data_IF_288885872896
#
_entry.id   IF_288885872896
#
_cell.length_a   1.000
_cell.length_b   1.000
_cell.length_c   1.000
_cell.angle_alpha   90.00
_cell.angle_beta   90.00
_cell.angle_gamma   90.00
#
_symmetry.space_group_name_H-M   'P 1'
#
loop_
_entity.id
_entity.type
_entity.pdbx_description
1 polymer ?
#
# COMPACT_ATOMS: atom_id res chain seq x y z
N UNK A 1 24.30 66.28 16.91
CA UNK A 1 24.01 65.26 16.15
C UNK A 1 24.98 64.31 15.27
N UNK A 2 26.04 64.68 14.63
CA UNK A 2 26.94 64.17 13.99
C UNK A 2 28.04 63.53 14.72
N UNK A 3 28.24 64.25 16.06
CA UNK A 3 29.57 63.75 16.91
C UNK A 3 28.91 62.60 17.68
N UNK A 4 27.58 62.96 18.26
CA UNK A 4 27.25 61.24 19.24
C UNK A 4 27.14 60.05 17.86
N UNK A 5 27.00 60.54 16.59
CA UNK A 5 27.04 59.49 15.62
C UNK A 5 28.41 58.45 15.75
N UNK A 6 29.50 59.71 15.44
CA UNK A 6 30.70 59.11 14.99
C UNK A 6 31.24 58.80 16.09
N UNK A 7 31.06 59.42 17.63
CA UNK A 7 31.05 58.40 18.56
C UNK A 7 30.82 57.12 18.67
N UNK A 8 29.74 56.86 18.37
CA UNK A 8 28.69 55.41 18.84
C UNK A 8 29.34 54.17 17.39
N UNK A 9 29.75 54.95 16.60
CA UNK A 9 30.77 54.30 15.68
C UNK A 9 31.95 54.00 15.57
N UNK A 10 32.35 55.09 16.56
CA UNK A 10 34.06 54.39 16.87
C UNK A 10 33.69 53.18 18.05
N UNK A 11 32.83 53.55 18.54
CA UNK A 11 33.09 52.76 20.38
C UNK A 11 32.13 51.29 19.77
N UNK A 12 31.32 50.99 18.75
CA UNK A 12 31.00 49.98 18.18
C UNK A 12 32.28 49.23 16.87
N UNK A 13 32.86 50.22 16.80
CA UNK A 13 34.13 49.62 16.13
C UNK A 13 35.43 49.24 17.00
N UNK A 14 35.63 49.88 18.12
CA UNK A 14 36.30 49.49 18.85
C UNK A 14 35.62 48.23 19.68
N UNK A 15 34.52 48.25 19.47
CA UNK A 15 33.97 46.83 20.36
C UNK A 15 33.97 45.26 19.24
N UNK A 16 33.97 46.23 18.19
CA UNK A 16 33.68 45.02 17.37
C UNK A 16 35.88 44.15 16.92
N UNK A 17 36.64 44.98 16.73
CA UNK A 17 38.13 44.99 17.34
C UNK A 17 38.38 44.37 18.39
N UNK A 18 37.95 44.73 19.34
CA UNK A 18 38.21 43.68 20.71
C UNK A 18 37.60 41.89 20.98
N UNK A 19 36.86 41.95 20.14
CA UNK A 19 36.31 40.61 19.96
C UNK A 19 37.48 39.53 19.55
N UNK A 20 37.91 39.59 20.12
CA UNK A 20 39.49 38.43 20.11
C UNK A 20 39.11 37.15 19.36
N UNK A 21 38.94 36.79 17.94
CA UNK A 21 38.44 35.73 17.36
C UNK A 21 40.08 34.83 17.32
N UNK A 22 39.68 34.20 18.11
CA UNK A 22 40.57 32.92 18.24
C UNK A 22 40.08 32.07 17.33
N UNK A 23 40.63 30.91 17.10
CA UNK A 23 40.60 29.91 16.07
C UNK A 23 39.57 29.16 16.36
N UNK A 24 39.03 28.91 17.55
CA UNK A 24 37.98 28.35 18.73
C UNK A 24 36.57 29.11 18.24
N UNK A 25 36.42 30.34 18.23
CA UNK A 25 35.61 31.22 17.83
C UNK A 25 35.12 30.95 16.28
N UNK A 26 36.05 30.99 15.54
CA UNK A 26 36.17 30.54 14.23
C UNK A 26 35.87 29.01 13.65
N UNK A 27 35.51 28.33 14.51
CA UNK A 27 35.18 26.92 14.63
C UNK A 27 34.04 26.38 15.24
N UNK A 28 33.54 27.60 16.02
CA UNK A 28 32.46 27.50 16.63
C UNK A 28 31.46 28.63 15.85
N UNK A 29 31.43 29.26 15.11
CA UNK A 29 31.31 29.58 14.17
C UNK A 29 30.53 28.78 12.76
N UNK A 30 31.51 28.28 12.58
CA UNK A 30 31.75 27.36 10.95
C UNK A 30 31.15 25.56 11.38
N UNK A 31 31.05 25.56 12.79
CA UNK A 31 30.35 24.55 13.71
C UNK A 31 29.85 24.57 14.61
N UNK A 32 28.73 25.22 14.93
CA UNK A 32 27.86 25.51 16.04
C UNK A 32 27.45 24.19 17.02
N UNK A 33 27.36 23.22 16.26
CA UNK A 33 26.88 21.87 16.66
C UNK A 33 27.96 21.04 16.80
N UNK A 34 28.71 19.99 17.40
CA UNK A 34 29.55 18.92 17.08
C UNK A 34 28.22 17.76 17.20
N UNK A 35 27.70 17.74 15.74
CA UNK A 35 26.70 16.57 15.46
C UNK A 35 27.78 15.05 15.37
N UNK A 36 28.02 14.57 16.85
CA UNK A 36 28.10 12.82 16.39
C UNK A 36 26.63 12.15 15.65
N UNK A 37 26.95 12.12 14.63
CA UNK A 37 26.07 11.20 13.13
C UNK A 37 26.05 9.62 13.94
N UNK A 38 25.22 9.26 14.69
CA UNK A 38 25.31 7.84 14.93
C UNK A 38 24.58 7.62 13.78
N UNK A 39 24.55 6.83 12.68
CA UNK A 39 23.92 6.06 11.52
C UNK A 39 23.14 4.77 12.39
N UNK A 40 21.79 5.08 12.71
CA UNK A 40 20.91 3.73 13.20
C UNK A 40 20.62 2.66 12.16
N UNK A 41 20.81 3.41 11.20
CA UNK A 41 20.85 2.70 9.70
C UNK A 41 21.65 2.85 8.35
N UNK A 42 22.55 1.70 8.27
CA UNK A 42 22.96 2.58 6.42
C UNK A 42 21.93 2.41 5.51
N UNK A 43 21.91 3.52 4.79
CA UNK A 43 21.01 3.49 3.09
C UNK A 43 21.97 3.83 2.42
N UNK A 44 22.72 2.89 1.24
CA UNK A 44 23.49 3.27 0.51
C UNK A 44 23.01 4.67 -0.47
N UNK A 45 21.93 4.54 -1.09
CA UNK A 45 21.35 5.49 -1.91
C UNK A 45 19.76 5.71 -1.66
N UNK A 46 19.55 7.14 -2.10
CA UNK A 46 17.80 7.29 -2.39
C UNK A 46 17.19 6.75 -2.45
N UNK A 47 17.84 5.94 -3.58
CA UNK A 47 16.54 4.53 -3.96
C UNK A 47 16.38 3.81 -3.17
N UNK A 48 16.85 3.17 -2.22
CA UNK A 48 16.80 2.13 -1.85
C UNK A 48 15.55 2.92 -0.18
N UNK A 49 16.19 4.23 -0.12
CA UNK A 49 15.38 4.77 0.87
C UNK A 49 13.60 4.64 0.18
N UNK A 50 13.85 5.14 -0.81
CA UNK A 50 12.36 5.31 -1.37
C UNK A 50 11.50 3.82 -2.20
N UNK A 51 11.96 2.97 -2.35
CA UNK A 51 11.84 1.72 -2.59
C UNK A 51 10.83 1.07 -1.48
N UNK A 52 10.90 1.23 -0.57
CA UNK A 52 9.49 0.66 0.37
C UNK A 52 8.53 1.16 0.27
N UNK A 53 8.38 2.35 0.15
CA UNK A 53 7.42 3.22 -0.34
C UNK A 53 6.79 2.73 -1.96
N UNK A 54 7.38 2.76 -3.12
CA UNK A 54 6.91 2.69 -4.31
C UNK A 54 7.02 0.91 -4.53
N UNK A 55 7.37 0.10 -3.51
CA UNK A 55 7.06 -0.76 -3.32
C UNK A 55 5.58 -1.73 -2.80
N UNK A 56 4.97 -0.72 -2.06
CA UNK A 56 3.97 -0.77 -1.44
C UNK A 56 2.62 -0.25 -2.53
N UNK A 57 3.20 0.39 -3.17
CA UNK A 57 2.40 1.40 -4.25
C UNK A 57 2.00 0.25 -5.41
N UNK A 58 3.37 -0.54 -5.99
CA UNK A 58 3.23 -1.27 -6.99
C UNK A 58 2.47 -2.62 -6.26
N UNK A 59 2.38 -2.98 -5.10
CA UNK A 59 1.73 -4.34 -4.69
C UNK A 59 0.32 -4.04 -5.11
N UNK A 60 0.07 -2.94 -4.90
CA UNK A 60 -2.04 -2.20 -4.81
C UNK A 60 -1.61 -2.44 -5.70
N UNK A 61 -1.33 -1.23 -6.50
CA UNK A 61 -2.09 -1.27 -8.12
C UNK A 61 -1.77 -2.30 -9.00
N UNK A 62 -0.78 -3.51 -8.49
CA UNK A 62 -0.85 -4.58 -9.33
C UNK A 62 -2.06 -5.76 -8.93
N UNK A 63 -2.29 -5.40 -7.59
CA UNK A 63 -3.74 -6.41 -7.27
C UNK A 63 -5.06 -5.39 -7.88
N UNK A 64 -5.42 -4.51 -7.63
CA UNK A 64 -6.07 -3.36 -8.42
C UNK A 64 -6.25 -3.69 -10.28
N UNK A 65 -5.16 -3.53 -10.65
CA UNK A 65 -4.95 -3.95 -11.75
C UNK A 65 -5.49 -5.27 -12.59
N UNK A 66 -5.15 -6.68 -11.40
CA UNK A 66 -5.69 -8.02 -11.49
C UNK A 66 -7.14 -7.65 -11.64
N UNK A 67 -7.89 -7.47 -10.23
CA UNK A 67 -9.03 -7.13 -9.99
C UNK A 67 -10.09 -6.59 -11.51
N UNK A 68 -9.49 -5.09 -12.35
CA UNK A 68 -10.05 -4.74 -13.13
C UNK A 68 -10.10 -5.45 -14.43
N UNK A 69 -8.76 -6.29 -14.67
CA UNK A 69 -8.68 -7.31 -15.73
C UNK A 69 -9.88 -8.61 -16.14
N UNK A 70 -9.35 -9.15 -15.03
CA UNK A 70 -9.72 -10.68 -14.79
C UNK A 70 -11.65 -10.18 -14.25
N UNK A 71 -12.13 -9.44 -13.56
CA UNK A 71 -13.70 -9.02 -12.99
C UNK A 71 -13.95 -9.97 -12.33
N UNK A 72 -13.05 -10.13 -11.20
CA UNK A 72 -13.36 -11.29 -10.05
C UNK A 72 -14.43 -11.63 -9.40
N UNK A 73 -15.18 -10.18 -9.87
CA UNK A 73 -17.06 -10.29 -9.09
C UNK A 73 -17.89 -11.06 -9.71
N UNK A 74 -17.79 -11.82 -11.11
CA UNK A 74 -17.88 -12.64 -11.61
C UNK A 74 -18.44 -14.14 -10.96
N UNK A 75 -19.72 -14.35 -10.36
CA UNK A 75 -19.20 -15.71 -10.06
C UNK A 75 -19.85 -17.04 -10.76
N UNK A 76 -19.00 -17.95 -10.93
CA UNK A 76 -19.47 -19.03 -12.15
C UNK A 76 -19.99 -19.69 -10.96
N UNK A 77 -21.42 -20.20 -11.73
CA UNK A 77 -22.57 -20.74 -11.38
C UNK A 77 -21.68 -22.47 -11.57
N UNK A 78 -20.39 -23.07 -11.94
CA UNK A 78 -20.12 -24.31 -11.90
C UNK A 78 -20.31 -25.12 -10.54
N UNK A 79 -20.77 -24.54 -9.41
CA UNK A 79 -20.32 -25.15 -8.01
C UNK A 79 -21.55 -25.65 -8.02
N UNK A 80 -21.80 -26.89 -7.33
CA UNK A 80 -22.95 -27.11 -6.32
C UNK A 80 -23.64 -26.00 -5.28
N UNK A 81 -22.37 -25.09 -4.71
CA UNK A 81 -23.16 -24.09 -3.55
C UNK A 81 -21.75 -22.96 -3.78
N UNK A 82 -22.26 -21.82 -3.16
CA UNK A 82 -21.65 -20.83 -3.31
C UNK A 82 -20.49 -21.05 -2.18
N UNK A 83 -20.12 -21.51 -1.23
CA UNK A 83 -19.31 -21.83 -0.66
C UNK A 83 -18.10 -22.33 -1.19
N UNK A 84 -18.33 -23.58 -2.10
CA UNK A 84 -17.46 -24.03 -2.77
C UNK A 84 -16.59 -23.82 -3.86
N UNK A 85 -17.35 -22.65 -4.52
CA UNK A 85 -17.19 -21.80 -5.74
C UNK A 85 -16.36 -20.50 -5.19
N UNK A 86 -16.63 -20.04 -3.85
CA UNK A 86 -15.79 -19.59 -3.20
C UNK A 86 -14.24 -19.75 -2.90
N UNK A 87 -14.43 -21.40 -2.03
CA UNK A 87 -12.94 -22.06 -1.94
C UNK A 87 -12.66 -22.39 -3.27
N UNK A 88 -12.89 -22.46 -4.21
CA UNK A 88 -12.31 -22.65 -5.36
C UNK A 88 -11.36 -21.20 -5.92
N UNK A 89 -11.75 -20.37 -5.67
CA UNK A 89 -11.71 -19.04 -5.79
C UNK A 89 -10.23 -18.29 -5.27
N UNK A 90 -10.59 -18.60 -4.19
CA UNK A 90 -9.08 -18.17 -2.91
C UNK A 90 -7.91 -18.81 -3.20
N UNK A 91 -7.41 -19.61 -3.27
CA UNK A 91 -6.20 -20.59 -3.89
C UNK A 91 -5.60 -19.76 -4.97
N UNK A 92 -6.76 -19.50 -5.89
CA UNK A 92 -5.89 -18.56 -7.08
C UNK A 92 -5.50 -17.31 -6.58
N UNK A 93 -6.40 -16.78 -6.23
CA UNK A 93 -6.03 -15.33 -5.54
C UNK A 93 -4.67 -15.04 -4.49
N UNK A 94 -4.72 -16.01 -3.81
CA UNK A 94 -3.69 -15.87 -2.88
C UNK A 94 -2.22 -16.62 -3.89
N UNK A 95 -2.73 -17.25 -4.77
CA UNK A 95 -1.48 -17.53 -5.92
C UNK A 95 -0.96 -16.58 -6.24
N UNK A 96 -1.96 -15.72 -7.08
CA UNK A 96 -1.52 -14.68 -7.99
C UNK A 96 -0.68 -13.22 -6.92
N UNK A 97 -1.33 -13.50 -5.77
CA UNK A 97 -1.00 -12.14 -4.34
C UNK A 97 0.86 -12.82 -3.99
N UNK A 98 0.97 -13.87 -4.05
CA UNK A 98 2.27 -14.54 -4.00
C UNK A 98 3.48 -13.98 -5.02
N UNK A 99 2.54 -14.47 -6.03
CA UNK A 99 3.80 -14.71 -7.42
C UNK A 99 3.85 -13.48 -8.19
N UNK A 100 2.74 -12.24 -7.84
CA UNK A 100 3.23 -10.95 -7.74
C UNK A 100 4.11 -10.30 -7.29
N UNK A 101 3.88 -10.29 -5.89
CA UNK A 101 5.01 -10.13 -4.98
C UNK A 101 6.58 -10.44 -5.10
N UNK A 102 6.39 -12.03 -4.90
CA UNK A 102 8.10 -12.63 -5.10
C UNK A 102 8.60 -12.03 -7.17
N UNK A 103 7.76 -11.56 -8.00
CA UNK A 103 8.00 -11.72 -8.66
C UNK A 103 8.39 -10.05 -9.08
N UNK A 104 7.85 -8.95 -8.16
CA UNK A 104 8.06 -8.02 -7.46
C UNK A 104 9.95 -7.83 -7.51
N UNK A 105 10.02 -8.34 -5.79
CA UNK A 105 11.09 -8.57 -5.39
C UNK A 105 12.35 -8.75 -6.19
N UNK A 106 12.34 -9.44 -7.01
CA UNK A 106 13.12 -10.61 -7.90
C UNK A 106 13.21 -9.51 -9.13
N UNK A 107 12.54 -8.97 -9.62
CA UNK A 107 12.34 -8.23 -10.91
C UNK A 107 13.19 -6.95 -10.06
N UNK A 108 13.24 -6.11 -9.36
CA UNK A 108 13.73 -5.11 -8.40
C UNK A 108 15.39 -5.78 -8.46
N UNK A 109 15.79 -6.61 -8.14
CA UNK A 109 17.14 -7.52 -7.69
C UNK A 109 17.71 -7.57 -8.68
N UNK A 110 17.35 -7.96 -9.82
CA UNK A 110 17.71 -8.15 -11.20
C UNK A 110 17.94 -7.57 -12.61
N UNK A 111 17.33 -6.50 -12.30
CA UNK A 111 17.42 -5.30 -13.19
C UNK A 111 17.58 -4.07 -12.54
N UNK A 112 17.66 -3.76 -11.24
CA UNK A 112 18.51 -2.40 -10.61
C UNK A 112 19.26 -2.94 -9.71
N UNK A 113 20.23 -3.93 -9.53
CA UNK A 113 20.87 -4.37 -8.27
C UNK A 113 20.17 -4.00 -6.93
N UNK A 114 18.78 -4.50 -6.47
CA UNK A 114 18.21 -4.18 -5.07
C UNK A 114 18.34 -5.61 -4.03
N UNK A 115 19.43 -5.04 -3.30
CA UNK A 115 19.53 -5.75 -2.26
C UNK A 115 19.50 -5.51 -1.07
N UNK A 116 18.34 -5.58 -0.51
CA UNK A 116 17.75 -5.20 0.81
C UNK A 116 19.34 -6.70 1.82
N UNK A 117 18.60 -5.74 3.44
CA UNK A 117 19.44 -6.71 4.34
C UNK A 117 19.37 -7.98 4.45
N UNK A 118 17.52 -7.71 4.75
CA UNK A 118 17.24 -9.29 4.63
C UNK A 118 16.20 -9.33 3.29
N UNK A 119 16.84 -10.43 2.37
CA UNK A 119 15.73 -11.11 0.89
C UNK A 119 14.68 -11.90 1.53
N UNK A 120 14.78 -12.02 2.16
CA UNK A 120 13.09 -13.62 2.77
C UNK A 120 12.65 -12.62 3.69
N UNK A 121 13.04 -11.64 4.41
CA UNK A 121 11.61 -10.91 5.36
C UNK A 121 11.02 -10.17 4.24
N UNK A 122 12.31 -9.61 3.39
CA UNK A 122 11.34 -8.56 2.26
C UNK A 122 10.47 -9.37 1.55
N UNK A 123 10.58 -10.78 0.69
CA UNK A 123 9.20 -11.34 0.11
C UNK A 123 8.43 -11.64 0.90
N UNK A 124 8.31 -11.95 2.22
CA UNK A 124 7.81 -12.60 3.07
C UNK A 124 6.62 -10.78 3.65
N UNK A 125 7.35 -9.84 3.52
CA UNK A 125 6.32 -8.59 4.00
C UNK A 125 5.40 -8.39 2.18
N UNK A 126 6.22 -8.27 1.50
CA UNK A 126 5.51 -8.56 -0.14
C UNK A 126 4.74 -9.15 -0.24
N UNK A 127 5.00 -10.69 0.19
CA UNK A 127 3.72 -11.67 0.21
C UNK A 127 2.43 -11.63 1.04
N UNK A 128 3.00 -10.74 2.30
CA UNK A 128 1.82 -10.98 3.34
C UNK A 128 1.08 -9.44 3.15
N UNK A 129 1.08 -8.42 2.15
CA UNK A 129 0.58 -7.51 2.60
C UNK A 129 0.23 -7.08 0.52
N UNK A 130 0.80 -8.14 -0.09
CA UNK A 130 0.25 -8.43 -1.24
C UNK A 130 -1.62 -8.92 -1.02
N UNK A 131 -0.92 -10.26 0.09
CA UNK A 131 -2.43 -11.47 0.19
C UNK A 131 -3.68 -10.32 1.20
N UNK A 132 -2.97 -9.63 1.92
CA UNK A 132 -4.12 -8.38 2.80
C UNK A 132 -5.05 -7.29 1.41
N UNK A 133 -4.04 -6.84 0.60
CA UNK A 133 -4.33 -6.06 -0.51
C UNK A 133 -4.97 -6.55 -1.09
N UNK A 134 -5.20 -8.02 -1.99
CA UNK A 134 -6.08 -8.55 -2.87
C UNK A 134 -7.07 -8.47 -1.77
N UNK A 135 -7.48 -9.06 -0.75
CA UNK A 135 -8.08 -9.37 0.13
C UNK A 135 -9.15 -7.92 0.18
N UNK A 136 -8.45 -7.10 0.45
CA UNK A 136 -9.55 -6.23 0.53
C UNK A 136 -10.25 -5.34 -0.87
N UNK A 137 -9.02 -5.42 -1.68
CA UNK A 137 -9.40 -5.25 -3.07
C UNK A 137 -10.63 -5.80 -3.99
N UNK A 138 -10.73 -6.99 -3.39
CA UNK A 138 -11.13 -8.14 -3.97
C UNK A 138 -12.69 -7.66 -3.47
N UNK A 139 -12.77 -7.78 -1.87
CA UNK A 139 -13.80 -7.56 -1.24
C UNK A 139 -14.99 -6.23 -1.49
N UNK A 140 -14.21 -5.22 -1.76
CA UNK A 140 -14.69 -4.24 -1.93
C UNK A 140 -15.54 -4.21 -3.95
N UNK A 141 -14.93 -4.82 -4.70
CA UNK A 141 -15.17 -4.92 -5.97
C UNK A 141 -16.50 -5.80 -6.04
N UNK A 142 -16.45 -7.23 -5.02
CA UNK A 142 -17.84 -8.05 -4.80
C UNK A 142 -18.66 -6.88 -4.21
N UNK A 143 -18.77 -6.19 -3.65
CA UNK A 143 -19.69 -4.95 -3.09
C UNK A 143 -20.34 -4.19 -4.22
N UNK A 144 -19.24 -3.33 -4.48
CA UNK A 144 -19.32 -2.08 -5.21
C UNK A 144 -19.27 -2.21 -6.87
N UNK A 145 -18.87 -3.42 -7.06
CA UNK A 145 -18.30 -3.87 -8.51
C UNK A 145 -17.42 -2.69 -9.59
N UNK A 146 -17.46 -2.59 -10.30
CA UNK A 146 -16.92 -1.30 -11.08
C UNK A 146 -16.51 -0.14 -10.36
N UNK A 147 -17.88 0.49 -9.61
CA UNK A 147 -17.38 1.86 -8.99
C UNK A 147 -16.10 1.29 -7.65
N UNK A 148 -16.23 -0.23 -7.32
CA UNK A 148 -15.40 -0.64 -5.89
C UNK A 148 -13.80 -0.20 -6.39
N UNK A 149 -13.83 -0.06 -7.46
CA UNK A 149 -12.07 0.13 -8.02
C UNK A 149 -11.85 1.45 -7.85
N UNK A 150 -12.87 2.58 -8.55
CA UNK A 150 -12.88 3.13 -8.66
C UNK A 150 -12.61 4.15 -7.03
N UNK A 151 -13.42 3.68 -6.26
CA UNK A 151 -13.03 4.04 -4.59
C UNK A 151 -11.76 3.38 -4.14
N UNK A 152 -10.91 2.48 -4.84
CA UNK A 152 -9.92 1.66 -4.30
C UNK A 152 -8.80 2.89 -4.73
N UNK A 153 -8.92 3.62 -6.05
CA UNK A 153 -8.09 4.12 -6.79
C UNK A 153 -7.75 5.41 -5.22
N UNK A 154 -8.89 6.25 -5.36
CA UNK A 154 -9.01 6.96 -4.65
C UNK A 154 -8.54 7.07 -3.14
N UNK A 155 -9.10 5.97 -2.28
CA UNK A 155 -8.48 5.19 -1.47
C UNK A 155 -6.81 4.87 -1.34
N UNK A 156 -6.37 4.71 -2.55
CA UNK A 156 -5.09 4.71 -2.34
C UNK A 156 -4.14 5.67 -2.60
N UNK A 157 -4.52 7.06 -3.53
CA UNK A 157 -4.15 8.55 -3.00
C UNK A 157 -4.40 9.07 -1.84
N UNK A 158 -5.29 8.38 -0.86
CA UNK A 158 -5.24 8.83 0.76
C UNK A 158 -4.03 8.21 1.39
N UNK A 159 -4.16 6.73 1.02
CA UNK A 159 -2.74 6.02 2.13
C UNK A 159 -1.73 6.50 1.42
N UNK A 160 -1.50 6.68 -0.19
CA UNK A 160 -0.02 7.83 -0.21
C UNK A 160 0.52 8.70 0.27
N UNK A 161 -0.68 9.84 0.68
CA UNK A 161 -0.39 10.98 1.54
C UNK A 161 -0.42 10.90 3.35
N UNK A 162 -1.03 9.47 3.70
CA UNK A 162 -1.08 9.57 4.82
C UNK A 162 0.39 8.22 5.81
N UNK A 163 0.35 7.65 4.97
CA UNK A 163 1.48 6.29 5.32
C UNK A 163 3.12 7.06 5.59
N UNK A 164 3.12 8.28 5.72
CA UNK A 164 4.21 8.89 6.08
C UNK A 164 5.66 8.00 4.99
N UNK A 165 4.89 7.99 4.21
CA UNK A 165 5.97 7.30 2.91
C UNK A 165 7.58 8.46 2.96
N UNK A 166 7.18 9.61 2.38
CA UNK A 166 7.86 10.31 2.26
C UNK A 166 8.83 11.16 3.03
N UNK A 167 7.69 11.82 3.90
CA UNK A 167 7.43 12.95 5.12
C UNK A 167 7.68 11.90 6.45
N UNK A 168 8.32 12.67 7.47
CA UNK A 168 7.94 12.56 9.00
C UNK A 168 6.17 12.57 9.27
N UNK A 169 5.86 11.78 9.79
CA UNK A 169 4.35 11.88 9.96
C UNK A 169 4.10 13.40 11.09
N UNK A 170 4.94 13.89 11.90
CA UNK A 170 5.07 14.91 12.52
C UNK A 170 4.31 15.84 11.85
N UNK A 171 4.77 16.02 10.41
CA UNK A 171 4.47 17.39 9.25
C UNK A 171 3.13 17.07 8.55
N UNK A 172 2.83 15.74 9.19
CA UNK A 172 1.43 15.79 8.05
C UNK A 172 -0.03 16.11 9.20
N UNK A 173 -0.93 16.96 8.32
CA UNK A 173 -1.71 17.38 8.72
C UNK A 173 -2.67 16.33 10.68
N UNK A 174 -3.20 17.22 11.27
CA UNK A 174 -3.83 16.21 11.91
C UNK A 174 -4.77 14.54 11.67
N UNK A 175 -5.85 15.49 10.18
CA UNK A 175 -6.52 14.29 9.77
C UNK A 175 -5.40 13.11 8.99
N UNK A 176 -4.68 13.10 8.60
CA UNK A 176 -3.17 11.99 8.39
C UNK A 176 -3.11 10.92 9.47
N UNK A 177 -2.68 12.22 11.14
CA UNK A 177 -2.11 11.51 11.93
C UNK A 177 -3.41 10.33 12.30
N UNK A 178 -4.48 10.95 12.17
CA UNK A 178 -5.43 9.87 13.23
C UNK A 178 -5.79 8.54 12.27
N UNK A 179 -5.78 8.85 10.55
CA UNK A 179 -6.22 7.99 9.81
C UNK A 179 -4.97 6.96 9.94
N UNK A 180 -3.80 7.38 9.91
CA UNK A 180 -2.48 6.12 9.57
C UNK A 180 -2.28 5.12 10.20
N UNK A 181 -3.34 4.40 11.60
CA UNK A 181 -3.19 3.14 11.84
C UNK A 181 -4.08 2.38 11.03
N UNK A 182 -5.42 2.78 10.38
CA UNK A 182 -6.03 1.89 9.70
C UNK A 182 -5.56 2.45 8.18
N UNK A 183 -4.44 2.36 8.05
CA UNK A 183 -4.04 2.77 6.39
C UNK A 183 -3.30 1.04 6.36
N UNK A 184 -3.92 0.19 5.59
CA UNK A 184 -2.69 -0.70 5.31
C UNK A 184 -1.24 -0.61 4.86
N UNK A 185 -1.01 0.60 4.08
CA UNK A 185 0.31 1.21 3.38
C UNK A 185 1.03 0.96 4.59
N UNK A 186 0.61 2.07 5.93
CA UNK A 186 1.61 2.22 6.76
C UNK A 186 2.43 1.37 7.49
N UNK A 187 1.20 -0.15 7.85
CA UNK A 187 2.45 -0.98 8.10
C UNK A 187 3.07 -2.05 7.17
N UNK A 188 2.72 -1.94 5.57
CA UNK A 188 3.65 -2.32 4.43
C UNK A 188 5.04 -1.51 4.30
N UNK A 189 4.63 -0.41 4.54
CA UNK A 189 6.18 0.48 4.24
C UNK A 189 7.13 0.66 5.23
N UNK A 190 6.51 0.33 6.58
CA UNK A 190 7.39 0.18 7.75
C UNK A 190 8.00 -1.21 7.62
N UNK A 191 7.24 -2.30 7.16
CA UNK A 191 7.67 -3.66 7.30
C UNK A 191 9.08 -3.60 6.17
N UNK A 192 8.79 -3.16 4.59
CA UNK A 192 9.79 -3.17 3.61
C UNK A 192 11.02 -2.06 4.46
N UNK A 193 10.69 -0.71 5.09
CA UNK A 193 11.98 -0.32 5.82
C UNK A 193 12.87 -1.01 6.73
N UNK A 194 12.14 -2.19 7.69
CA UNK A 194 13.04 -2.84 8.35
C UNK A 194 13.74 -3.78 7.86
N UNK A 195 12.81 -4.47 6.85
CA UNK A 195 13.38 -5.57 6.28
C UNK A 195 14.77 -4.94 5.22
N UNK A 196 14.64 -3.74 4.66
CA UNK A 196 15.46 -3.34 3.55
C UNK A 196 16.95 -2.91 4.48
N UNK A 197 16.24 -1.88 5.69
CA UNK A 197 17.48 -1.21 6.17
C UNK A 197 18.16 -1.46 7.53
N UNK A 198 17.23 -2.17 8.64
CA UNK A 198 17.67 -2.30 9.47
C UNK A 198 17.29 -4.46 10.07
N UNK A 199 17.08 -4.50 9.09
CA UNK A 199 16.79 -6.44 9.62
C UNK A 199 16.00 -6.60 11.10
N UNK A 200 15.44 -6.20 11.33
CA UNK A 200 14.35 -5.97 12.56
C UNK A 200 13.11 -6.87 12.45
N UNK A 201 12.97 -7.42 13.59
CA UNK A 201 11.75 -8.26 13.41
C UNK A 201 10.65 -7.19 12.74
N UNK A 202 9.60 -7.93 11.45
CA UNK A 202 8.27 -7.50 10.59
C UNK A 202 7.10 -8.10 11.75
N UNK A 203 7.23 -8.50 12.93
CA UNK A 203 6.07 -9.51 13.38
C UNK A 203 4.91 -8.69 13.79
N UNK A 204 4.73 -7.45 13.72
CA UNK A 204 3.66 -6.23 13.64
C UNK A 204 2.84 -6.04 12.06
N UNK A 205 3.96 -5.74 11.50
CA UNK A 205 3.53 -5.92 10.29
C UNK A 205 2.61 -7.39 9.61
N UNK A 206 3.56 -8.52 10.45
CA UNK A 206 2.54 -9.72 9.43
C UNK A 206 1.26 -10.12 10.57
N UNK A 207 1.04 -10.05 11.66
CA UNK A 207 -0.18 -9.80 12.65
C UNK A 207 -1.12 -9.01 11.92
N UNK A 208 -0.64 -7.73 11.59
CA UNK A 208 -1.80 -6.76 11.14
C UNK A 208 -2.22 -7.21 9.72
N UNK A 209 -1.41 -8.00 8.84
CA UNK A 209 -1.60 -7.78 7.41
C UNK A 209 -2.57 -8.82 7.68
N UNK A 210 -2.01 -10.20 8.07
CA UNK A 210 -2.51 -11.33 7.82
C UNK A 210 -4.16 -11.15 8.90
N UNK A 211 -3.97 -10.08 9.51
CA UNK A 211 -5.42 -10.12 10.58
C UNK A 211 -6.36 -9.96 9.29
N UNK A 212 -5.74 -8.36 8.40
CA UNK A 212 -6.76 -7.49 7.61
C UNK A 212 -7.27 -8.93 6.36
N UNK A 213 -6.18 -9.50 6.12
CA UNK A 213 -6.35 -10.61 4.86
C UNK A 213 -7.61 -11.72 5.33
N UNK A 214 -7.77 -11.85 6.96
CA UNK A 214 -8.47 -12.69 6.87
C UNK A 214 -9.89 -12.35 7.57
N UNK A 215 -10.00 -10.69 7.81
CA UNK A 215 -11.22 -10.12 8.10
C UNK A 215 -11.91 -10.04 6.90
N UNK A 216 -11.12 -9.55 6.01
CA UNK A 216 -11.98 -9.03 3.81
C UNK A 216 -12.01 -10.45 3.60
N UNK A 217 -11.02 -11.35 3.64
CA UNK A 217 -11.83 -12.49 3.22
C UNK A 217 -13.10 -13.28 3.82
N UNK A 218 -13.52 -13.06 4.93
CA UNK A 218 -14.43 -13.49 5.82
C UNK A 218 -15.73 -12.17 5.22
N UNK A 219 -15.59 -11.44 5.36
CA UNK A 219 -16.35 -10.27 5.28
C UNK A 219 -16.85 -10.53 3.49
N UNK A 220 -16.01 -11.10 2.41
CA UNK A 220 -16.36 -11.55 1.31
C UNK A 220 -17.77 -12.80 1.34
N UNK A 221 -17.58 -13.86 2.26
CA UNK A 221 -18.63 -14.61 2.15
C UNK A 221 -19.94 -14.38 1.99
N UNK A 222 -20.44 -13.37 2.82
CA UNK A 222 -21.83 -12.69 2.58
C UNK A 222 -22.10 -12.04 1.27
N UNK A 223 -20.95 -11.56 0.91
CA UNK A 223 -21.18 -10.26 -0.59
C UNK A 223 -21.67 -11.87 -1.68
N UNK A 224 -20.64 -13.13 -1.73
CA UNK A 224 -19.97 -14.27 -2.64
C UNK A 224 -21.84 -14.92 -2.53
N UNK A 225 -22.34 -15.13 -1.45
CA UNK A 225 -23.90 -16.17 -1.55
C UNK A 225 -24.56 -15.01 -2.08
N UNK A 226 -24.59 -13.85 -1.70
CA UNK A 226 -26.07 -12.80 -2.04
C UNK A 226 -25.89 -12.63 -3.82
N UNK A 227 -24.21 -12.66 -4.81
CA UNK A 227 -24.47 -12.40 -5.62
C UNK A 227 -24.56 -13.76 -7.00
N UNK A 228 -24.11 -14.96 -6.06
CA UNK A 228 -24.39 -16.53 -6.68
C UNK A 228 -25.87 -16.57 -6.50
N UNK A 229 -26.85 -16.48 -5.44
CA UNK A 229 -28.20 -16.58 -5.74
C UNK A 229 -28.53 -15.35 -6.18
N UNK A 230 -28.19 -14.82 -6.86
CA UNK A 230 -28.59 -13.35 -7.84
C UNK A 230 -28.25 -14.11 -9.34
N UNK A 231 -27.29 -14.48 -9.72
CA UNK A 231 -26.68 -15.15 -11.01
C UNK A 231 -27.65 -16.27 -11.12
N UNK A 232 -27.79 -17.46 -10.07
CA UNK A 232 -28.82 -18.69 -10.20
C UNK A 232 -30.53 -18.36 -10.66
N UNK A 233 -30.63 -16.94 -9.89
CA UNK A 233 -32.06 -16.89 -9.67
C UNK A 233 -32.15 -16.23 -11.22
N UNK A 234 -31.17 -15.64 -12.12
CA UNK A 234 -31.13 -14.84 -13.36
C UNK A 234 -30.91 -15.56 -14.72
N UNK A 235 -30.01 -16.77 -14.21
CA UNK A 235 -30.07 -18.50 -14.81
C UNK A 235 -31.12 -18.77 -15.10
N UNK A 236 -31.79 -19.87 -13.97
CA UNK A 236 -33.27 -20.49 -13.78
C UNK A 236 -34.31 -19.73 -14.65
N UNK A 237 -34.14 -18.52 -14.75
CA UNK A 237 -35.43 -17.14 -15.35
C UNK A 237 -35.26 -17.86 -17.22
N UNK A 238 -33.73 -17.31 -17.28
CA UNK A 238 -33.43 -17.00 -18.54
C UNK A 238 -33.71 -18.60 -19.13
N UNK A 239 -33.88 -19.82 -18.72
CA UNK A 239 -33.71 -21.20 -19.07
C UNK A 239 -35.60 -21.94 -19.19
N UNK A 240 -36.26 -20.75 -18.09
CA UNK A 240 -37.49 -21.02 -18.66
C UNK A 240 -37.98 -19.89 -19.45
N UNK A 241 -37.62 -19.23 -19.91
CA UNK A 241 -38.20 -18.12 -20.86
C UNK A 241 -37.65 -18.93 -22.44
N UNK A 242 -36.27 -19.30 -22.50
CA UNK A 242 -36.01 -20.10 -23.64
C UNK A 242 -36.87 -21.11 -23.78
N UNK A 243 -37.60 -22.35 -22.94
CA UNK A 243 -38.03 -23.32 -23.07
C UNK A 243 -39.51 -23.64 -23.83
N UNK A 244 -39.87 -22.13 -22.84
CA UNK A 244 -41.22 -21.49 -23.38
C UNK A 244 -41.42 -21.22 -24.15
N UNK A 245 -40.14 -20.09 -25.10
CA UNK A 245 -40.24 -19.82 -26.53
C UNK A 245 -40.26 -20.85 -27.67
N UNK A 246 -39.38 -21.58 -27.27
CA UNK A 246 -39.17 -22.94 -28.06
C UNK A 246 -40.80 -23.83 -28.36
N UNK A 247 -41.13 -24.26 -27.16
CA UNK A 247 -42.48 -24.90 -26.85
C UNK A 247 -43.12 -23.98 -27.45
N UNK A 248 -43.76 -22.55 -27.49
CA UNK A 248 -44.71 -22.03 -28.43
C UNK A 248 -44.26 -22.22 -29.77
N UNK A 249 -43.10 -21.88 -30.62
CA UNK A 249 -42.59 -22.11 -31.32
C UNK A 249 -42.86 -23.87 -32.40
N UNK A 250 -42.67 -24.31 -31.48
CA UNK A 250 -43.30 -25.83 -32.05
C UNK A 250 -44.70 -25.98 -32.21
N UNK A 251 -45.75 -25.62 -31.39
CA UNK A 251 -46.89 -25.29 -31.76
C UNK A 251 -47.28 -24.42 -32.84
N UNK A 252 -46.64 -23.24 -32.97
CA UNK A 252 -46.63 -22.80 -34.11
C UNK A 252 -46.16 -23.32 -35.47
N UNK A 253 -45.56 -24.11 -35.73
CA UNK A 253 -44.63 -24.87 -37.31
C UNK A 253 -45.60 -25.93 -37.12
N UNK A 254 -46.46 -26.86 -36.22
CA UNK A 254 -47.49 -28.19 -36.05
C UNK A 254 -48.92 -27.27 -36.31
N UNK A 255 -49.08 -26.23 -36.48
CA UNK A 255 -50.67 -25.84 -37.44
C UNK A 255 -50.24 -25.61 -38.88
#
# INVERSE_FOLDING_TARGET
GSGTLWTALQDGATEISDINSTDDTYDMFASPVDAEETYASHVENNGHAMAAYMMAVGLWVACLAYCIMFSPYEVPLTGKNAMHSWAKKLPVLLMVAWVQAIGMVLLLHLFNGFAPQDMLQTILVAGFSSMAYMAIIFCLNMYCGKIGSFILLVFMVLQLSGCAGTYPSELSAKFFRVIKPFMPFTYTVQGFRSSIATGRSNATTYIVMIALAAVFTLLMIPAYKMKWKREKTQADFTEETETTSIASHKQAVSQ
#
